data_IF_278199760132
#
_entry.id   IF_278199760132
#
_cell.length_a   1.000
_cell.length_b   1.000
_cell.length_c   1.000
_cell.angle_alpha   90.00
_cell.angle_beta   90.00
_cell.angle_gamma   90.00
#
_symmetry.space_group_name_H-M   'P 1'
#
loop_
_entity.id
_entity.type
_entity.pdbx_description
1 polymer ?
#
# COMPACT_ATOMS: atom_id res chain seq x y z
N UNK A 1 -1.19 22.60 11.42
CA UNK A 1 -1.68 21.04 11.09
C UNK A 1 -0.09 20.12 10.72
N UNK A 2 0.05 19.30 11.65
CA UNK A 2 1.40 18.63 10.87
C UNK A 2 1.09 17.44 10.95
N UNK A 3 2.08 17.17 9.77
CA UNK A 3 1.70 15.64 8.62
C UNK A 3 3.12 14.48 9.16
N UNK A 4 3.03 13.32 9.41
CA UNK A 4 3.88 12.82 9.75
C UNK A 4 3.72 11.92 8.26
N UNK A 5 5.31 10.73 8.11
CA UNK A 5 4.75 9.95 7.10
C UNK A 5 5.67 8.22 8.22
N UNK A 6 4.66 6.92 7.87
CA UNK A 6 5.53 6.03 8.27
C UNK A 6 5.04 4.82 7.12
N UNK A 7 6.36 4.96 6.27
CA UNK A 7 6.62 3.67 5.26
C UNK A 7 7.11 2.19 6.01
N UNK A 8 6.29 1.43 5.63
CA UNK A 8 6.36 0.25 5.92
C UNK A 8 7.14 -0.74 4.47
N UNK A 9 8.50 -1.33 5.04
CA UNK A 9 8.73 -1.65 3.52
C UNK A 9 9.59 -3.31 3.98
N UNK A 10 9.80 -4.33 2.98
CA UNK A 10 10.32 -5.63 3.18
C UNK A 10 10.92 -5.64 1.76
N UNK A 11 11.81 -3.93 1.71
CA UNK A 11 12.51 -4.32 0.84
C UNK A 11 12.33 -4.20 -0.80
N UNK A 12 10.68 -3.47 -1.10
CA UNK A 12 10.64 -3.58 -2.01
C UNK A 12 11.87 -2.69 -3.41
N UNK A 13 11.42 -2.93 -4.64
CA UNK A 13 12.53 -2.68 -5.60
C UNK A 13 12.07 -1.46 -5.68
N UNK A 14 11.07 -0.44 -5.35
CA UNK A 14 10.20 0.80 -5.45
C UNK A 14 10.66 1.60 -4.33
N UNK A 15 11.29 1.33 -3.33
CA UNK A 15 11.38 1.81 -1.58
C UNK A 15 12.35 3.12 -1.71
N UNK A 16 13.25 3.44 -2.92
CA UNK A 16 13.67 4.36 -2.60
C UNK A 16 12.85 5.75 -3.25
N UNK A 17 12.43 5.21 -4.43
CA UNK A 17 10.84 6.05 -5.17
C UNK A 17 9.96 6.38 -4.14
N UNK A 18 9.63 5.53 -3.68
CA UNK A 18 9.00 6.15 -2.24
C UNK A 18 9.32 6.90 -1.11
N UNK A 19 10.47 6.48 -0.75
CA UNK A 19 10.86 7.88 0.09
C UNK A 19 11.43 9.13 -0.51
N UNK A 20 11.90 9.00 -1.61
CA UNK A 20 11.92 10.82 -2.25
C UNK A 20 10.57 10.94 -2.73
N UNK A 21 9.56 10.40 -2.96
CA UNK A 21 8.31 11.02 -3.31
C UNK A 21 7.26 11.57 -1.67
N UNK A 22 8.19 11.14 -0.92
CA UNK A 22 7.53 11.48 0.42
C UNK A 22 8.59 12.63 1.00
N UNK A 23 9.55 12.89 1.13
CA UNK A 23 10.55 13.43 1.82
C UNK A 23 10.77 15.21 1.07
N UNK A 24 10.40 15.16 -0.31
CA UNK A 24 9.83 16.58 -0.74
C UNK A 24 9.20 17.41 0.09
N UNK A 25 8.25 16.87 0.67
CA UNK A 25 6.77 17.86 1.49
C UNK A 25 7.50 17.20 3.17
N UNK A 26 7.39 16.11 2.95
CA UNK A 26 7.34 15.71 4.70
C UNK A 26 8.66 15.41 5.37
N UNK A 27 9.40 16.60 6.44
CA UNK A 27 10.83 16.10 6.49
C UNK A 27 10.59 15.10 7.85
N UNK A 28 9.48 14.62 8.80
CA UNK A 28 9.66 13.39 9.78
C UNK A 28 8.93 12.19 8.94
N UNK A 29 9.98 11.76 8.26
CA UNK A 29 9.44 10.34 7.95
C UNK A 29 10.18 9.42 8.74
N UNK A 30 9.25 7.87 9.17
CA UNK A 30 9.80 6.82 9.85
C UNK A 30 9.63 5.53 9.07
N UNK A 31 10.81 4.90 8.69
CA UNK A 31 10.81 3.73 8.13
C UNK A 31 10.73 2.23 8.88
N UNK A 32 9.81 1.34 8.79
CA UNK A 32 10.23 0.09 9.53
C UNK A 32 10.19 -0.70 8.50
N UNK A 33 11.12 -1.67 8.80
CA UNK A 33 11.93 -2.82 7.68
C UNK A 33 11.92 -4.09 8.09
N UNK A 34 11.14 -4.84 7.28
CA UNK A 34 11.65 -5.97 7.36
C UNK A 34 10.63 -6.77 8.55
N UNK A 35 9.60 -5.68 8.66
CA UNK A 35 8.97 -6.49 9.68
C UNK A 35 7.76 -7.47 9.22
N UNK A 36 7.83 -8.31 9.75
CA UNK A 36 6.94 -9.96 9.39
C UNK A 36 6.55 -10.20 10.31
N UNK A 37 5.19 -10.91 10.55
CA UNK A 37 3.48 -10.63 9.59
C UNK A 37 3.35 -9.13 9.28
N UNK A 38 2.67 -9.01 8.88
CA UNK A 38 2.03 -7.44 8.43
C UNK A 38 1.61 -6.99 9.47
N UNK A 39 0.84 -7.35 10.09
CA UNK A 39 0.16 -6.92 11.42
C UNK A 39 1.09 -6.60 12.01
N UNK A 40 2.57 -7.18 12.52
CA UNK A 40 3.34 -6.47 13.69
C UNK A 40 4.22 -5.49 13.11
N UNK A 41 3.89 -5.15 11.41
CA UNK A 41 4.43 -3.99 11.25
C UNK A 41 3.33 -2.96 11.22
N UNK A 42 2.33 -2.98 11.42
CA UNK A 42 1.06 -1.97 11.69
C UNK A 42 1.19 -1.48 12.73
N UNK A 43 1.32 -2.66 13.77
CA UNK A 43 1.41 -2.43 15.24
C UNK A 43 2.61 -1.17 15.59
N UNK A 44 3.85 -1.91 14.92
CA UNK A 44 4.88 -0.59 15.29
C UNK A 44 4.90 0.44 14.69
N UNK A 45 3.87 0.43 13.61
CA UNK A 45 3.60 1.93 13.18
C UNK A 45 2.57 2.78 13.94
N UNK A 46 1.41 2.22 14.16
CA UNK A 46 0.50 3.07 15.45
C UNK A 46 1.51 3.48 16.81
N UNK A 47 1.96 2.40 16.89
CA UNK A 47 3.65 2.82 18.36
C UNK A 47 3.67 3.97 18.09
N UNK A 48 4.87 3.55 17.22
CA UNK A 48 5.73 5.10 16.75
C UNK A 48 4.95 6.28 16.51
N UNK A 49 3.81 6.38 15.66
CA UNK A 49 2.95 7.57 15.63
C UNK A 49 1.98 8.30 16.74
N UNK A 50 1.37 7.26 17.76
CA UNK A 50 1.50 7.32 19.10
C UNK A 50 2.34 8.04 19.96
N UNK A 51 3.78 7.94 20.06
CA UNK A 51 5.07 9.25 20.21
C UNK A 51 4.99 10.57 19.99
N UNK A 52 4.45 10.39 18.54
CA UNK A 52 4.43 12.15 17.81
C UNK A 52 3.51 13.14 18.15
N UNK A 53 4.19 14.64 17.83
CA UNK A 53 3.14 15.33 18.41
C UNK A 53 2.44 15.76 16.81
N UNK A 54 2.21 14.83 15.64
CA UNK A 54 1.35 14.93 14.52
C UNK A 54 -0.06 14.91 14.79
N UNK A 55 -0.79 15.75 14.00
CA UNK A 55 -2.24 15.83 13.66
C UNK A 55 -2.64 14.76 13.23
N UNK A 56 -1.48 14.37 11.93
CA UNK A 56 -2.30 13.25 11.15
C UNK A 56 -1.14 12.63 10.48
N UNK A 57 -1.08 11.47 10.24
CA UNK A 57 -0.07 10.93 9.72
C UNK A 57 -0.31 9.20 8.67
N UNK A 58 0.36 9.50 7.53
CA UNK A 58 0.34 8.65 6.67
C UNK A 58 1.39 7.29 6.91
N UNK A 59 0.18 6.74 6.29
CA UNK A 59 0.92 5.08 6.49
C UNK A 59 0.91 4.31 5.01
N UNK A 60 1.98 3.94 4.67
CA UNK A 60 2.43 3.88 3.15
C UNK A 60 3.39 3.13 3.08
N UNK A 61 2.68 1.59 2.47
CA UNK A 61 3.73 0.44 2.01
C UNK A 61 4.38 1.04 0.56
N UNK A 62 6.32 0.99 0.63
CA UNK A 62 6.97 1.03 0.36
C UNK A 62 7.00 0.53 -1.59
N UNK A 63 5.55 -0.18 -1.89
CA UNK A 63 5.68 -0.08 -2.81
C UNK A 63 4.37 0.57 -3.91
N UNK A 64 4.44 1.74 -3.12
CA UNK A 64 3.16 2.56 -3.41
C UNK A 64 4.56 3.82 -3.57
N UNK A 65 4.16 4.85 -5.02
CA UNK A 65 4.91 6.13 -4.78
C UNK A 65 4.09 7.34 -4.97
N UNK A 66 3.50 8.10 -3.91
CA UNK A 66 3.23 9.26 -4.48
C UNK A 66 2.96 10.46 -5.43
N UNK A 67 1.62 10.32 -6.18
CA UNK A 67 1.34 11.18 -6.89
C UNK A 67 2.07 12.88 -7.89
N UNK A 68 2.21 13.35 -8.33
CA UNK A 68 2.74 15.11 -7.96
C UNK A 68 1.73 15.32 -7.69
N UNK A 69 1.71 16.26 -6.78
CA UNK A 69 0.76 17.36 -5.66
C UNK A 69 0.06 16.72 -4.93
N UNK A 70 0.40 15.42 -4.39
CA UNK A 70 -0.31 14.95 -3.78
C UNK A 70 -0.20 15.74 -2.26
N UNK A 71 0.57 15.97 -1.92
CA UNK A 71 0.94 17.25 -0.63
C UNK A 71 -0.46 18.05 -0.52
N UNK A 72 -0.26 18.75 -1.32
CA UNK A 72 -1.19 20.37 -1.57
C UNK A 72 -2.61 19.68 -1.55
N UNK A 73 -2.79 18.66 -2.02
CA UNK A 73 -4.33 17.70 -2.27
C UNK A 73 -4.76 17.33 -1.15
N UNK A 74 -3.37 16.40 -0.14
CA UNK A 74 -4.09 16.31 0.59
C UNK A 74 -4.11 17.16 1.92
N UNK A 75 -3.52 18.42 1.97
CA UNK A 75 -3.43 19.18 2.98
C UNK A 75 -5.26 19.98 2.95
N UNK A 76 -5.06 20.36 1.66
CA UNK A 76 -6.57 20.58 1.25
C UNK A 76 -7.56 20.26 1.51
N UNK A 77 -7.63 18.55 1.55
CA UNK A 77 -8.78 17.67 1.98
C UNK A 77 -8.60 17.54 3.41
N UNK A 78 -7.75 17.49 3.92
CA UNK A 78 -7.75 17.47 5.54
C UNK A 78 -8.15 19.04 6.01
N UNK A 79 -7.97 20.33 5.65
CA UNK A 79 -8.33 21.17 6.13
C UNK A 79 -9.54 21.39 6.09
N UNK A 80 -10.29 21.03 4.96
CA UNK A 80 -12.16 20.68 5.17
C UNK A 80 -12.87 20.12 5.63
N UNK A 81 -12.08 18.86 6.70
CA UNK A 81 -12.36 17.75 6.92
C UNK A 81 -13.32 17.99 8.41
N UNK A 82 -14.78 17.90 7.81
CA UNK A 82 -15.81 17.44 9.23
C UNK A 82 -15.83 16.55 9.71
N UNK A 83 -16.23 16.27 11.11
CA UNK A 83 -16.56 15.37 12.04
C UNK A 83 -15.25 14.63 12.82
N UNK A 84 -16.05 13.71 13.40
CA UNK A 84 -14.46 12.47 14.26
C UNK A 84 -14.31 11.54 12.96
N UNK A 85 -13.43 11.91 12.30
CA UNK A 85 -12.74 11.27 11.37
C UNK A 85 -11.67 10.07 11.76
N UNK A 86 -11.56 8.85 12.05
CA UNK A 86 -9.97 8.20 12.39
C UNK A 86 -9.39 7.91 11.12
N UNK A 87 -9.68 7.32 10.38
CA UNK A 87 -8.79 7.19 9.12
C UNK A 87 -9.58 8.06 7.62
N UNK A 88 -8.86 7.77 6.72
CA UNK A 88 -9.30 8.16 5.19
C UNK A 88 -8.31 7.59 4.01
N UNK A 89 -9.21 6.85 3.40
CA UNK A 89 -8.27 5.78 2.30
C UNK A 89 -8.43 7.04 0.85
N UNK A 90 -7.42 7.08 0.42
CA UNK A 90 -7.23 7.58 -0.72
C UNK A 90 -6.99 6.78 -1.82
N UNK A 91 -7.22 7.25 -2.75
CA UNK A 91 -7.12 6.76 -4.01
C UNK A 91 -5.66 6.00 -5.00
N UNK A 92 -5.01 5.18 -5.66
CA UNK A 92 -4.06 5.03 -6.21
C UNK A 92 -4.18 4.26 -7.26
N UNK A 93 -2.98 4.39 -8.41
CA UNK A 93 -3.20 3.81 -9.85
C UNK A 93 -2.50 2.69 -9.72
N UNK A 94 -3.23 1.40 -9.98
CA UNK A 94 -2.69 0.74 -10.20
C UNK A 94 -1.80 0.24 -11.39
N UNK A 95 -0.65 -0.38 -11.53
CA UNK A 95 -0.40 -1.23 -12.70
C UNK A 95 -0.85 -1.87 -13.74
N UNK A 96 -1.66 -3.24 -13.06
CA UNK A 96 -2.16 -4.20 -13.12
C UNK A 96 -3.90 -4.50 -13.04
N UNK A 97 -4.45 -3.33 -12.67
CA UNK A 97 -5.75 -3.69 -11.79
C UNK A 97 -6.27 -2.32 -12.55
N UNK A 98 -7.40 -2.11 -12.81
CA UNK A 98 -8.76 -1.28 -13.51
C UNK A 98 -9.71 -1.84 -12.77
N UNK A 99 -10.63 -1.18 -11.96
CA UNK A 99 -10.43 0.59 -11.85
C UNK A 99 -9.04 0.79 -10.79
N UNK A 100 -9.51 2.23 -10.17
CA UNK A 100 -8.41 2.91 -9.33
C UNK A 100 -8.54 1.99 -7.33
N UNK A 101 -8.00 1.61 -7.08
CA UNK A 101 -7.82 1.26 -5.63
C UNK A 101 -7.55 2.06 -4.73
N UNK A 102 -7.78 1.57 -3.02
CA UNK A 102 -7.39 2.34 -2.26
C UNK A 102 -6.40 1.62 -1.55
N UNK A 103 -5.46 2.62 -1.41
CA UNK A 103 -4.00 2.48 -1.53
C UNK A 103 -3.25 3.22 -0.40
N UNK A 104 -3.12 4.48 -0.04
CA UNK A 104 -3.00 5.45 0.42
C UNK A 104 -4.13 5.58 1.78
N UNK A 105 -3.50 5.74 3.05
CA UNK A 105 -4.11 5.69 3.98
C UNK A 105 -3.38 6.51 5.17
N UNK A 106 -4.58 7.48 5.37
CA UNK A 106 -3.82 8.63 6.25
C UNK A 106 -4.94 8.40 7.93
N UNK A 107 -4.26 8.72 8.88
CA UNK A 107 -4.48 8.41 9.86
C UNK A 107 -4.92 9.71 11.09
N UNK A 108 -5.75 9.93 11.65
CA UNK A 108 -5.45 10.86 12.48
C UNK A 108 -4.96 10.40 13.95
N UNK A 109 -4.13 11.04 14.68
CA UNK A 109 -3.43 10.77 15.55
C UNK A 109 -4.35 10.31 16.69
N UNK A 110 -5.01 11.41 16.93
CA UNK A 110 -6.07 11.53 17.99
C UNK A 110 -6.68 9.90 18.71
N UNK A 111 -6.82 9.21 17.44
CA UNK A 111 -7.33 7.97 17.65
C UNK A 111 -6.12 6.90 17.32
N UNK A 112 -4.96 7.42 17.36
CA UNK A 112 -4.28 6.02 17.21
C UNK A 112 -3.89 4.95 18.31
N UNK A 113 -3.89 5.35 19.76
CA UNK A 113 -3.74 4.59 20.79
C UNK A 113 -5.54 3.68 20.70
N UNK A 114 -6.45 3.82 20.53
CA UNK A 114 -7.55 2.97 19.90
C UNK A 114 -7.46 1.65 19.14
N UNK A 115 -6.83 2.45 17.90
CA UNK A 115 -6.77 2.03 16.75
C UNK A 115 -5.64 0.76 16.74
N UNK A 116 -4.65 0.65 17.34
CA UNK A 116 -3.50 -0.08 18.18
C UNK A 116 -4.38 -0.95 19.10
N UNK A 117 -5.08 -0.71 20.17
CA UNK A 117 -5.94 -1.52 21.05
C UNK A 117 -6.84 -2.48 20.19
N UNK A 118 -7.53 -2.31 18.90
CA UNK A 118 -8.05 -3.11 18.49
C UNK A 118 -7.66 -3.77 17.33
N UNK A 119 -6.40 -3.70 16.56
CA UNK A 119 -5.54 -4.33 16.38
C UNK A 119 -4.98 -5.39 17.05
N UNK A 120 -4.45 -5.25 18.42
CA UNK A 120 -4.30 -6.39 19.17
C UNK A 120 -5.26 -7.44 19.25
N UNK A 121 -6.47 -6.87 18.90
CA UNK A 121 -7.59 -8.28 19.33
C UNK A 121 -7.96 -8.65 17.83
N UNK A 122 -7.66 -8.14 16.64
CA UNK A 122 -7.83 -8.70 15.39
C UNK A 122 -6.48 -9.05 14.46
N UNK A 123 -5.40 -9.55 15.61
CA UNK A 123 -4.27 -10.00 14.90
C UNK A 123 -3.92 -11.86 14.35
N UNK A 124 -5.18 -12.33 13.87
CA UNK A 124 -5.57 -13.25 13.93
C UNK A 124 -6.20 -12.85 12.48
N UNK A 125 -6.87 -11.96 12.01
CA UNK A 125 -7.45 -11.48 11.05
C UNK A 125 -6.66 -11.16 10.07
N UNK A 126 -6.95 -11.80 8.63
CA UNK A 126 -5.74 -11.55 7.56
C UNK A 126 -5.74 -9.91 6.73
N UNK A 127 -6.40 -9.36 6.96
CA UNK A 127 -6.58 -8.20 6.68
C UNK A 127 -6.29 -6.82 7.67
N UNK A 128 -5.94 -7.05 8.74
CA UNK A 128 -5.61 -6.24 10.61
C UNK A 128 -7.12 -4.36 10.05
N UNK A 129 -5.62 -4.21 8.87
CA UNK A 129 -6.71 -2.74 8.76
C UNK A 129 -7.85 -2.78 8.21
N UNK A 130 -8.63 -3.61 7.28
CA UNK A 130 -10.08 -3.43 7.10
C UNK A 130 -10.79 -3.61 8.35
N UNK A 131 -10.44 -5.05 9.30
CA UNK A 131 -10.95 -5.21 10.39
C UNK A 131 -10.52 -3.92 11.32
N UNK A 132 -9.90 -3.45 11.65
CA UNK A 132 -9.71 -1.93 12.59
C UNK A 132 -11.36 -1.49 12.12
N UNK A 133 -11.17 -0.93 10.82
CA UNK A 133 -12.09 -0.06 10.11
C UNK A 133 -13.92 -0.43 10.70
N UNK A 134 -13.91 -2.09 10.61
CA UNK A 134 -14.88 -2.85 10.72
C UNK A 134 -15.30 -2.40 12.14
N UNK A 135 -14.48 -2.73 13.21
CA UNK A 135 -14.81 -2.68 14.96
C UNK A 135 -15.30 -1.06 15.23
N UNK A 136 -13.95 0.04 14.68
CA UNK A 136 -14.64 1.38 15.29
C UNK A 136 -15.64 2.44 14.23
N UNK A 137 -16.17 1.54 13.48
CA UNK A 137 -17.64 2.76 12.73
C UNK A 137 -18.65 3.16 13.62
N UNK A 138 -18.79 2.71 14.60
CA UNK A 138 -19.81 3.33 15.64
C UNK A 138 -18.81 4.41 16.13
N UNK A 139 -17.64 4.18 16.64
CA UNK A 139 -16.95 5.22 17.38
C UNK A 139 -16.64 6.45 16.35
N UNK A 140 -16.17 6.11 15.30
CA UNK A 140 -15.47 7.40 14.59
C UNK A 140 -15.45 6.98 13.16
N UNK A 141 -15.59 7.88 12.10
CA UNK A 141 -15.56 7.41 10.65
C UNK A 141 -14.31 6.71 10.04
N UNK A 142 -14.32 5.87 9.18
CA UNK A 142 -13.74 6.04 7.95
C UNK A 142 -14.04 6.35 6.94
N UNK A 143 -13.16 7.36 6.09
CA UNK A 143 -13.61 8.05 4.83
C UNK A 143 -13.12 7.13 3.54
N UNK A 144 -13.85 7.20 2.34
CA UNK A 144 -13.62 6.96 1.02
C UNK A 144 -13.32 8.10 0.44
N UNK A 145 -12.17 8.80 0.16
CA UNK A 145 -11.64 9.68 -0.62
C UNK A 145 -12.05 9.76 -1.93
N UNK A 146 -13.30 9.30 -3.15
CA UNK A 146 -13.08 8.95 -3.92
C UNK A 146 -13.15 9.64 -4.97
N UNK A 147 -12.54 9.29 -6.30
CA UNK A 147 -12.10 10.72 -6.93
C UNK A 147 -10.83 11.33 -6.86
N UNK A 148 -9.91 10.69 -5.92
CA UNK A 148 -8.63 11.64 -5.41
C UNK A 148 -7.76 10.78 -5.29
N UNK A 149 -6.69 11.03 -6.32
CA UNK A 149 -5.66 10.23 -6.84
C UNK A 149 -4.47 10.80 -6.08
N UNK A 150 -3.91 9.75 -4.86
CA UNK A 150 -2.68 10.60 -4.72
C UNK A 150 -1.54 9.26 -4.64
N UNK A 151 -1.74 7.87 -5.70
CA UNK A 151 -0.16 7.26 -5.99
C UNK A 151 -0.61 6.48 -7.25
N UNK A 152 0.34 6.06 -7.20
CA UNK A 152 0.72 4.77 -7.95
C UNK A 152 1.42 3.76 -7.78
N UNK A 153 0.75 2.44 -8.12
CA UNK A 153 0.85 1.35 -7.07
C UNK A 153 1.41 0.05 -7.91
N UNK A 154 2.68 -0.65 -7.67
CA UNK A 154 2.99 -1.83 -8.73
C UNK A 154 3.41 -2.01 -9.84
N UNK A 155 4.12 -0.58 -9.64
CA UNK A 155 5.36 -0.44 -11.24
C UNK A 155 6.64 -0.64 -10.33
N UNK A 156 7.26 -0.99 -11.35
CA UNK A 156 8.99 -1.17 -11.12
C UNK A 156 9.14 -2.42 -9.73
N UNK A 157 8.49 -3.32 -9.68
CA UNK A 157 8.17 -4.05 -9.02
C UNK A 157 9.12 -5.40 -9.07
N UNK A 158 10.11 -6.16 -8.28
CA UNK A 158 10.34 -7.40 -8.27
C UNK A 158 9.83 -8.56 -9.13
N UNK A 159 10.00 -9.56 -10.01
CA UNK A 159 9.60 -10.60 -10.96
C UNK A 159 8.91 -11.68 -9.86
N UNK A 160 9.89 -11.72 -8.80
CA UNK A 160 9.35 -12.82 -7.51
C UNK A 160 7.91 -11.94 -7.21
N UNK A 161 8.03 -10.50 -6.60
CA UNK A 161 6.95 -9.76 -5.58
C UNK A 161 5.94 -9.87 -6.79
N UNK A 162 5.67 -9.56 -7.62
CA UNK A 162 4.41 -9.46 -9.01
C UNK A 162 4.09 -11.21 -8.70
N UNK A 163 5.09 -12.32 -8.98
CA UNK A 163 3.84 -13.49 -8.91
C UNK A 163 3.53 -13.49 -7.60
N UNK A 164 4.36 -13.49 -6.50
CA UNK A 164 3.52 -13.66 -5.05
C UNK A 164 2.67 -13.01 -4.93
N UNK A 165 2.40 -11.50 -5.27
CA UNK A 165 1.05 -10.75 -5.09
C UNK A 165 0.06 -11.26 -5.57
N UNK A 166 -0.05 -11.94 -6.77
CA UNK A 166 -0.94 -12.46 -8.15
C UNK A 166 -1.30 -13.90 -7.43
N UNK A 167 -0.41 -14.84 -6.84
CA UNK A 167 -0.49 -16.11 -6.08
C UNK A 167 -1.58 -16.14 -5.15
N UNK A 168 -0.92 -14.98 -4.34
CA UNK A 168 -1.55 -14.95 -2.74
C UNK A 168 -3.12 -13.84 -3.28
N UNK A 169 -3.42 -13.18 -4.21
CA UNK A 169 -4.70 -12.91 -4.79
C UNK A 169 -5.42 -14.15 -4.77
N UNK A 170 -4.84 -14.40 -6.19
CA UNK A 170 -5.71 -15.69 -6.78
C UNK A 170 -6.45 -16.67 -5.57
N UNK A 171 -5.71 -17.27 -4.10
CA UNK A 171 -6.10 -17.78 -3.08
C UNK A 171 -6.97 -17.10 -2.59
N UNK A 172 -7.15 -15.74 -2.12
CA UNK A 172 -7.93 -15.04 -1.38
C UNK A 172 -9.24 -14.56 -1.94
N UNK A 173 -9.35 -13.99 -3.49
CA UNK A 173 -10.48 -13.71 -4.22
C UNK A 173 -10.19 -13.99 -5.49
N UNK A 174 -10.78 -15.73 -5.61
CA UNK A 174 -10.37 -16.21 -6.79
C UNK A 174 -11.59 -15.15 -8.16
N UNK A 175 -12.17 -14.68 -7.50
CA UNK A 175 -13.42 -13.42 -9.07
C UNK A 175 -12.78 -12.38 -9.46
N UNK A 176 -11.37 -12.12 -8.45
CA UNK A 176 -10.75 -11.13 -8.77
C UNK A 176 -10.17 -10.43 -9.81
N UNK A 177 -9.69 -11.67 -11.14
CA UNK A 177 -9.71 -11.36 -12.13
C UNK A 177 -10.40 -10.81 -12.88
N UNK A 178 -11.74 -11.18 -12.78
CA UNK A 178 -13.06 -10.99 -13.42
C UNK A 178 -13.25 -9.34 -13.30
N UNK A 179 -13.49 -9.08 -12.39
CA UNK A 179 -14.46 -8.35 -11.65
C UNK A 179 -13.01 -6.92 -11.31
N UNK A 180 -11.70 -7.00 -11.55
CA UNK A 180 -10.78 -5.79 -11.98
C UNK A 180 -10.45 -5.82 -13.37
N UNK A 181 -10.55 -6.85 -14.07
CA UNK A 181 -10.27 -6.67 -15.46
C UNK A 181 -8.70 -6.60 -15.52
N UNK A 182 -8.13 -7.69 -14.65
CA UNK A 182 -6.67 -7.63 -14.50
C UNK A 182 -6.28 -7.95 -15.76
N UNK A 183 -4.86 -7.66 -15.56
CA UNK A 183 -3.64 -8.06 -16.98
C UNK A 183 -4.27 -7.30 -18.55
N UNK A 184 -4.33 -5.91 -18.19
CA UNK A 184 -4.74 -5.17 -19.61
C UNK A 184 -3.23 -4.87 -20.41
N UNK A 185 -2.47 -4.97 -19.85
CA UNK A 185 -1.25 -5.13 -20.30
C UNK A 185 -0.50 -6.11 -21.24
N UNK A 186 0.28 -6.12 -22.24
CA UNK A 186 0.91 -7.19 -22.37
C UNK A 186 2.36 -7.82 -22.50
N UNK A 187 2.81 -6.93 -21.04
CA UNK A 187 3.96 -7.04 -20.92
C UNK A 187 4.44 -8.24 -20.48
N UNK A 188 6.34 -7.95 -19.67
CA UNK A 188 6.44 -9.54 -19.12
C UNK A 188 5.94 -9.40 -17.42
N UNK A 189 5.57 -8.18 -16.65
CA UNK A 189 5.44 -8.18 -15.66
C UNK A 189 3.85 -8.45 -15.82
N UNK A 190 3.03 -8.76 -16.61
CA UNK A 190 1.69 -9.26 -17.16
C UNK A 190 2.04 -10.61 -16.91
N UNK A 191 2.87 -11.49 -17.60
CA UNK A 191 3.40 -12.56 -17.92
C UNK A 191 3.74 -13.38 -16.43
N UNK A 192 4.30 -12.70 -15.74
CA UNK A 192 4.78 -13.04 -14.59
C UNK A 192 3.68 -12.81 -13.57
N UNK A 193 2.67 -12.38 -13.53
CA UNK A 193 1.14 -12.09 -13.09
C UNK A 193 0.38 -13.09 -13.07
N UNK A 194 0.45 -13.19 -14.53
CA UNK A 194 -0.51 -14.92 -14.79
C UNK A 194 0.30 -15.66 -14.24
N UNK A 195 0.81 -16.02 -14.05
CA UNK A 195 1.90 -17.40 -13.96
C UNK A 195 1.53 -17.36 -12.25
N UNK A 196 1.46 -16.53 -11.55
CA UNK A 196 1.39 -16.09 -10.46
C UNK A 196 0.00 -16.51 -9.96
N UNK A 197 -1.23 -15.88 -10.60
CA UNK A 197 -2.37 -16.28 -10.57
C UNK A 197 -2.58 -17.87 -10.82
N UNK A 198 -2.21 -18.10 -12.12
CA UNK A 198 -2.46 -19.78 -12.15
C UNK A 198 -1.97 -20.75 -10.95
N UNK A 199 -0.65 -20.21 -10.42
CA UNK A 199 0.24 -20.97 -9.51
C UNK A 199 -0.81 -21.02 -8.25
N UNK A 200 -1.25 -19.91 -7.52
CA UNK A 200 -2.65 -19.90 -6.96
C UNK A 200 -3.64 -20.47 -6.99
N UNK A 201 -3.49 -20.60 -7.39
CA UNK A 201 -5.40 -21.09 -7.91
C UNK A 201 -5.49 -22.47 -8.10
N UNK A 202 -4.07 -23.42 -7.84
CA UNK A 202 -3.67 -24.68 -8.24
C UNK A 202 -3.10 -25.05 -6.68
N UNK A 203 -3.05 -24.34 -5.66
CA UNK A 203 -2.29 -24.27 -4.72
C UNK A 203 -3.08 -23.69 -3.23
N UNK A 204 -4.10 -23.83 -3.24
CA UNK A 204 -5.21 -22.65 -2.02
C UNK A 204 -4.80 -23.24 -1.28
N UNK A 205 -4.56 -24.15 -1.05
CA UNK A 205 -4.18 -24.41 0.85
C UNK A 205 -2.65 -24.44 1.07
N UNK A 206 -1.97 -24.15 0.63
CA UNK A 206 -0.45 -24.02 0.96
C UNK A 206 0.56 -22.66 0.58
N UNK A 207 -0.63 -21.57 0.26
CA UNK A 207 -0.03 -20.32 0.36
C UNK A 207 0.05 -19.68 1.46
N UNK A 208 0.81 -19.79 2.38
CA UNK A 208 0.66 -18.77 3.54
C UNK A 208 1.20 -17.49 3.46
N UNK A 209 0.65 -16.48 4.06
CA UNK A 209 1.35 -15.20 4.41
C UNK A 209 2.70 -14.94 4.54
N UNK A 210 3.22 -16.01 4.75
CA UNK A 210 4.45 -16.10 5.79
C UNK A 210 5.67 -16.28 4.24
N UNK A 211 5.14 -16.94 3.38
CA UNK A 211 5.73 -18.27 2.50
C UNK A 211 6.14 -16.81 1.56
N UNK A 212 6.26 -15.20 1.52
CA UNK A 212 6.80 -14.36 0.86
C UNK A 212 8.18 -14.68 0.77
N UNK A 213 8.79 -14.97 1.68
CA UNK A 213 10.51 -15.85 1.73
C UNK A 213 10.97 -16.60 1.02
N UNK A 214 9.90 -17.63 0.63
CA UNK A 214 10.26 -18.87 0.26
C UNK A 214 9.87 -19.01 -1.36
N UNK A 215 10.89 -18.35 -2.07
CA UNK A 215 11.03 -17.63 -2.94
C UNK A 215 11.35 -18.76 -3.92
N UNK A 216 10.49 -19.24 -5.28
CA UNK A 216 11.22 -19.61 -6.26
C UNK A 216 11.96 -18.68 -6.69
N UNK A 217 13.43 -19.29 -6.94
CA UNK A 217 15.00 -18.20 -7.70
C UNK A 217 13.63 -18.09 -8.86
N UNK A 218 13.91 -16.91 -8.60
CA UNK A 218 13.56 -16.21 -10.06
C UNK A 218 15.07 -15.74 -10.84
N UNK A 219 15.22 -16.68 -11.45
CA UNK A 219 16.42 -16.94 -12.86
C UNK A 219 16.29 -15.44 -13.59
N UNK A 220 16.98 -14.48 -13.55
CA UNK A 220 17.21 -12.63 -13.92
C UNK A 220 16.16 -12.42 -13.49
N UNK A 221 16.00 -11.94 -12.02
CA UNK A 221 15.38 -10.80 -11.80
C UNK A 221 15.77 -9.88 -11.90
N UNK A 222 15.12 -8.72 -11.87
CA UNK A 222 15.08 -7.45 -11.87
C UNK A 222 16.87 -6.57 -11.33
N UNK A 223 17.40 -5.79 -11.88
CA UNK A 223 18.31 -5.31 -10.97
C UNK A 223 17.67 -4.20 -10.27
N UNK A 224 18.43 -3.97 -9.48
CA UNK A 224 17.94 -2.82 -8.93
C UNK A 224 17.93 -1.45 -9.26
N UNK A 225 16.69 -0.73 -8.79
CA UNK A 225 16.14 0.55 -9.72
C UNK A 225 16.99 1.80 -9.77
N UNK A 226 17.28 2.78 -10.64
CA UNK A 226 17.96 3.20 -10.55
C UNK A 226 17.43 4.46 -11.59
N UNK A 227 16.03 4.70 -11.12
CA UNK A 227 15.64 6.11 -11.74
C UNK A 227 15.32 6.82 -11.03
N UNK A 228 15.48 7.88 -11.16
CA UNK A 228 14.52 9.30 -10.08
C UNK A 228 13.15 9.30 -10.62
N UNK A 229 12.69 10.13 -9.42
CA UNK A 229 11.28 10.58 -9.30
C UNK A 229 10.71 11.13 -10.50
N UNK A 230 11.88 11.85 -11.29
CA UNK A 230 10.99 12.96 -12.45
C UNK A 230 10.96 12.04 -13.21
N UNK A 231 11.60 11.01 -13.78
CA UNK A 231 11.83 10.05 -14.68
C UNK A 231 10.96 8.79 -14.55
N UNK A 232 10.40 8.65 -13.83
CA UNK A 232 9.19 7.85 -13.36
C UNK A 232 8.04 8.62 -13.50
N UNK A 233 7.96 9.34 -13.01
CA UNK A 233 6.60 10.56 -13.89
C UNK A 233 6.49 10.89 -14.92
N UNK A 234 7.74 10.92 -15.76
CA UNK A 234 7.78 11.20 -17.23
C UNK A 234 6.90 9.61 -18.09
N UNK A 235 7.57 8.36 -17.66
CA UNK A 235 6.80 6.93 -17.93
C UNK A 235 5.65 6.88 -17.84
N UNK A 236 4.98 7.29 -16.57
CA UNK A 236 3.32 7.53 -16.10
C UNK A 236 2.68 8.05 -16.77
N UNK A 237 3.07 9.10 -17.41
CA UNK A 237 2.40 10.29 -18.20
C UNK A 237 2.29 9.00 -19.80
N UNK A 238 3.55 8.98 -20.35
CA UNK A 238 3.47 7.82 -21.55
C UNK A 238 2.84 6.92 -21.56
N UNK A 239 2.83 6.03 -20.43
CA UNK A 239 2.13 5.10 -20.32
C UNK A 239 0.77 5.21 -20.46
N UNK A 240 -0.04 6.50 -20.51
CA UNK A 240 -1.51 6.97 -20.34
C UNK A 240 -1.88 7.14 -21.63
N UNK A 241 -1.45 7.38 -22.25
CA UNK A 241 -1.63 8.02 -24.13
C UNK A 241 -2.40 6.26 -24.75
#
# INVERSE_FOLDING_TARGET
>A
MKIGCIIRSVGERTENLCIDSVEQYISDVNIIKNVSPFHKAVDQMFEYAAKQDWDWYIGLDADVILAPGWYDTLVNYLTHLEGNVFRIDFQIKDKFVDPLLWGVHVYNNTHTSLLRDVLKKTTHLNKPESAIVHQLRTHAKAINATGILLGYHGYHQYKKDIFNRFALRATRNPEWLEKYKLFKHYDEDTAIGKQGWKYGRKNIKKIDFMDYNNKKDFENEYPPLKITLEEFYKEIKESNV
#
